data_IF_326816569863
#
_entry.id   IF_326816569863
#
_cell.length_a   1.000
_cell.length_b   1.000
_cell.length_c   1.000
_cell.angle_alpha   90.00
_cell.angle_beta   90.00
_cell.angle_gamma   90.00
#
_symmetry.space_group_name_H-M   'P 1'
#
loop_
_entity.id
_entity.type
_entity.pdbx_description
1 polymer ?
#
# COMPACT_ATOMS: atom_id res chain seq x y z
N UNK A 1 6.83 11.12 5.86
CA UNK A 1 7.90 10.47 5.84
C UNK A 1 7.59 8.68 4.96
N UNK A 2 8.36 8.53 4.22
CA UNK A 2 7.99 6.91 3.96
C UNK A 2 7.36 5.70 4.87
N UNK A 3 6.55 5.45 4.85
CA UNK A 3 6.11 4.31 5.79
C UNK A 3 6.95 3.26 6.00
N UNK A 4 8.19 3.70 6.71
CA UNK A 4 10.11 3.22 6.38
C UNK A 4 9.50 1.03 6.55
N UNK A 5 8.13 0.76 7.68
CA UNK A 5 8.38 -0.58 7.27
C UNK A 5 7.88 -1.51 6.76
N UNK A 6 7.17 -0.54 5.59
CA UNK A 6 6.47 -1.16 4.44
C UNK A 6 7.48 -1.19 3.60
N UNK A 7 8.09 -0.16 3.31
CA UNK A 7 9.29 0.48 2.34
C UNK A 7 10.35 -1.34 2.51
N UNK A 8 10.83 -1.13 3.99
CA UNK A 8 11.43 -2.17 3.86
C UNK A 8 11.02 -3.89 3.86
N UNK A 9 9.84 -4.10 3.87
CA UNK A 9 9.09 -5.53 4.04
C UNK A 9 9.34 -5.74 2.40
N UNK A 10 8.35 -4.47 1.69
CA UNK A 10 8.92 -4.77 0.17
C UNK A 10 9.83 -5.19 -0.07
N UNK A 11 11.74 -4.46 -0.13
CA UNK A 11 12.58 -4.64 -0.33
C UNK A 11 13.37 -5.84 0.22
N UNK A 12 12.57 -6.21 1.34
CA UNK A 12 12.72 -8.23 1.54
C UNK A 12 12.07 -8.72 0.71
N UNK A 13 10.82 -8.72 0.39
CA UNK A 13 10.09 -9.13 -0.50
C UNK A 13 10.64 -9.68 -2.17
N UNK A 14 11.33 -8.54 -2.45
CA UNK A 14 12.10 -7.75 -3.80
C UNK A 14 13.20 -9.02 -4.23
N UNK A 15 13.88 -9.22 -2.71
CA UNK A 15 15.18 -9.46 -2.41
C UNK A 15 15.16 -10.58 -2.54
N UNK A 16 13.77 -11.45 -2.24
CA UNK A 16 13.64 -13.01 -2.28
C UNK A 16 13.61 -13.10 -3.60
N UNK A 17 12.66 -12.87 -3.97
CA UNK A 17 12.33 -12.65 -5.70
C UNK A 17 13.63 -12.30 -6.41
N UNK A 18 14.11 -11.74 -6.39
CA UNK A 18 15.82 -11.13 -7.47
C UNK A 18 16.16 -12.78 -6.52
N UNK A 19 16.48 -13.02 -5.83
CA UNK A 19 17.16 -14.32 -5.39
C UNK A 19 16.93 -15.55 -6.36
N UNK A 20 15.36 -15.83 -6.01
CA UNK A 20 14.61 -17.06 -7.05
C UNK A 20 15.12 -17.10 -8.37
N UNK A 21 15.32 -15.45 -9.16
CA UNK A 21 15.22 -15.56 -10.31
C UNK A 21 16.93 -15.62 -10.60
N UNK A 22 17.65 -15.76 -9.40
CA UNK A 22 19.49 -14.90 -9.53
C UNK A 22 20.06 -14.14 -10.10
N UNK A 23 19.17 -13.04 -9.70
CA UNK A 23 19.31 -11.89 -10.27
C UNK A 23 19.99 -11.47 -9.04
N UNK A 24 20.92 -9.96 -9.34
CA UNK A 24 21.40 -9.55 -8.30
C UNK A 24 20.21 -8.09 -7.92
N UNK A 25 20.19 -7.36 -6.74
CA UNK A 25 19.78 -5.99 -6.22
C UNK A 25 19.96 -5.05 -7.68
N UNK A 26 19.20 -4.33 -8.33
CA UNK A 26 19.44 -3.20 -9.41
C UNK A 26 18.54 -2.19 -9.09
N UNK A 27 18.05 -1.07 -10.07
CA UNK A 27 17.30 -0.44 -10.31
C UNK A 27 16.39 -0.50 -10.47
N UNK A 28 15.80 -1.71 -11.32
CA UNK A 28 14.33 -1.77 -11.29
C UNK A 28 13.70 -2.96 -10.30
N UNK A 29 14.57 -3.52 -9.26
CA UNK A 29 14.57 -3.68 -7.98
C UNK A 29 14.34 -2.77 -7.27
N UNK A 30 14.34 -1.59 -7.17
CA UNK A 30 14.48 -0.55 -6.24
C UNK A 30 13.02 0.45 -7.02
N UNK A 31 12.39 0.22 -8.14
CA UNK A 31 11.52 1.05 -8.51
C UNK A 31 10.60 -0.37 -8.20
N UNK A 32 10.94 -1.40 -8.49
CA UNK A 32 9.70 -2.23 -7.97
C UNK A 32 9.10 -2.24 -6.36
N UNK A 33 10.17 -2.26 -5.21
CA UNK A 33 10.16 -2.25 -4.04
C UNK A 33 9.14 -0.71 -3.71
N UNK A 34 9.43 0.33 -4.59
CA UNK A 34 9.09 2.02 -4.54
C UNK A 34 7.16 1.47 -4.53
N UNK A 35 7.31 0.74 -5.93
CA UNK A 35 5.82 1.03 -6.45
C UNK A 35 4.52 -0.30 -5.41
N UNK A 36 5.41 -1.16 -5.01
CA UNK A 36 4.78 -2.24 -4.10
C UNK A 36 4.38 -1.48 -2.74
N UNK A 37 5.29 -0.70 -1.80
CA UNK A 37 4.96 0.76 -1.02
C UNK A 37 3.84 1.25 -1.15
N UNK A 38 3.74 1.79 -2.41
CA UNK A 38 2.82 2.98 -2.84
C UNK A 38 1.54 1.54 -3.01
N UNK A 39 1.48 0.87 -3.50
CA UNK A 39 0.44 -0.03 -3.89
C UNK A 39 -0.65 -0.71 -2.25
N UNK A 40 0.90 -1.09 -1.57
CA UNK A 40 0.35 -1.21 -0.31
C UNK A 40 -0.37 -0.26 1.01
N UNK A 41 -0.08 0.90 0.84
CA UNK A 41 -0.52 1.85 1.17
C UNK A 41 -1.70 2.22 0.62
N UNK A 42 -1.80 2.45 -0.99
CA UNK A 42 -3.12 2.58 -1.49
C UNK A 42 -4.52 1.79 -1.05
N UNK A 43 -3.72 0.42 -0.81
CA UNK A 43 -5.05 -0.07 -0.76
C UNK A 43 -4.71 -0.59 0.76
N UNK A 44 -4.32 -0.03 1.88
CA UNK A 44 -4.60 0.34 3.19
C UNK A 44 -3.63 -0.95 3.68
N UNK A 45 -3.23 -1.40 3.30
CA UNK A 45 -2.28 -2.60 3.66
C UNK A 45 -1.30 -1.55 5.09
N UNK A 46 -1.29 -2.71 5.86
CA UNK A 46 -0.19 -1.69 7.10
C UNK A 46 0.94 -2.60 7.41
N UNK A 47 1.40 -3.59 6.59
CA UNK A 47 2.55 -4.24 6.60
C UNK A 47 1.94 -4.83 5.29
N UNK A 48 3.48 -5.55 4.87
CA UNK A 48 3.58 -6.70 3.76
C UNK A 48 4.40 -7.51 4.48
N UNK A 49 3.96 -9.27 4.61
CA UNK A 49 4.30 -10.14 5.08
C UNK A 49 4.97 -10.94 3.57
N UNK A 50 4.57 -10.94 2.60
CA UNK A 50 4.82 -11.93 1.32
C UNK A 50 4.49 -10.73 0.52
N UNK A 51 5.59 -11.24 -0.77
CA UNK A 51 5.49 -10.36 -2.42
C UNK A 51 5.68 -11.92 -3.14
N UNK A 52 4.51 -11.83 -3.62
CA UNK A 52 4.17 -12.99 -4.73
C UNK A 52 4.02 -12.37 -6.47
N UNK A 53 5.06 -13.85 -7.05
CA UNK A 53 4.58 -13.55 -8.49
C UNK A 53 3.37 -14.27 -8.99
N UNK A 54 2.92 -13.90 -9.87
CA UNK A 54 1.48 -14.55 -10.57
C UNK A 54 2.40 -15.79 -10.48
N UNK A 55 1.36 -17.01 -10.80
CA UNK A 55 1.41 -18.24 -11.66
C UNK A 55 1.22 -18.02 -12.95
N UNK A 56 1.18 -19.00 -14.21
CA UNK A 56 1.06 -18.70 -15.22
C UNK A 56 -0.77 -19.34 -15.22
N UNK A 57 -0.96 -18.92 -15.74
CA UNK A 57 -2.96 -18.63 -16.64
C UNK A 57 -2.69 -19.15 -17.90
N UNK A 58 -3.98 -19.69 -18.48
CA UNK A 58 -3.90 -19.89 -20.14
C UNK A 58 -4.22 -18.07 -20.34
N UNK A 59 -4.42 -16.89 -19.58
CA UNK A 59 -4.24 -16.10 -20.42
C UNK A 59 -3.14 -15.09 -20.08
N UNK A 60 -2.15 -15.56 -19.53
CA UNK A 60 -0.88 -14.85 -19.03
C UNK A 60 0.37 -15.73 -18.24
N UNK A 61 1.57 -15.54 -18.47
CA UNK A 61 2.55 -16.56 -18.66
C UNK A 61 3.28 -15.56 -16.52
N UNK A 62 3.71 -16.71 -16.22
CA UNK A 62 4.30 -16.19 -14.85
C UNK A 62 4.78 -15.19 -14.89
N UNK A 63 4.76 -14.88 -13.88
CA UNK A 63 5.56 -13.09 -13.52
C UNK A 63 4.95 -12.01 -13.89
N UNK A 64 3.96 -11.85 -14.90
CA UNK A 64 2.95 -11.35 -15.56
C UNK A 64 2.55 -10.32 -14.29
N UNK A 65 2.07 -10.33 -13.42
CA UNK A 65 1.81 -9.76 -12.04
C UNK A 65 2.64 -10.25 -10.78
N UNK A 66 2.63 -9.08 -9.86
CA UNK A 66 3.22 -8.68 -8.45
C UNK A 66 1.92 -8.76 -7.74
N UNK A 67 2.13 -9.68 -6.26
CA UNK A 67 1.45 -9.81 -5.47
C UNK A 67 1.94 -9.10 -4.15
N UNK A 68 1.66 -7.98 -3.28
CA UNK A 68 1.99 -7.97 -1.75
C UNK A 68 0.62 -8.22 -0.77
N UNK A 69 0.80 -9.56 0.29
CA UNK A 69 -0.43 -10.11 0.58
C UNK A 69 0.60 -9.71 2.03
N UNK A 70 -0.94 -8.87 3.11
CA UNK A 70 -0.74 -9.01 4.67
C UNK A 70 -1.26 -10.30 5.10
N UNK A 71 -0.83 -10.99 5.80
CA UNK A 71 -1.01 -11.91 7.16
C UNK A 71 -0.57 -12.75 6.22
N UNK A 72 -1.00 -14.25 6.48
CA UNK A 72 -0.64 -15.63 5.92
C UNK A 72 -1.48 -15.92 4.41
N UNK A 73 -0.97 -16.36 3.63
CA UNK A 73 -1.67 -16.52 2.25
C UNK A 73 -3.08 -17.82 2.50
N UNK A 74 -2.91 -18.50 3.71
CA UNK A 74 -3.76 -19.52 3.35
C UNK A 74 -4.68 -18.83 4.87
N UNK A 75 -4.48 -17.70 5.01
CA UNK A 75 -6.37 -17.54 6.26
C UNK A 75 -6.95 -16.69 4.83
N UNK A 76 -8.53 -16.86 4.98
CA UNK A 76 -9.11 -16.13 4.03
C UNK A 76 -9.45 -14.90 4.18
N UNK A 77 -9.07 -14.27 5.66
CA UNK A 77 -9.11 -13.12 5.70
C UNK A 77 -7.57 -12.33 5.34
N UNK A 78 -6.95 -12.50 4.53
CA UNK A 78 -5.55 -12.15 3.53
C UNK A 78 -6.05 -10.65 3.47
N UNK A 79 -5.13 -10.07 3.43
CA UNK A 79 -5.68 -8.92 2.46
C UNK A 79 -4.29 -8.63 1.52
N UNK A 80 -4.92 -9.06 0.27
CA UNK A 80 -3.85 -8.87 -1.01
C UNK A 80 -3.88 -7.67 -2.11
N UNK A 81 -3.06 -6.80 -2.15
CA UNK A 81 -2.86 -5.74 -3.64
C UNK A 81 -2.23 -6.35 -4.67
N UNK A 82 -2.66 -5.91 -5.63
CA UNK A 82 -1.65 -6.43 -7.05
C UNK A 82 -1.62 -5.06 -7.97
N UNK A 83 -0.51 -5.82 -8.91
CA UNK A 83 -0.04 -4.62 -9.94
C UNK A 83 0.88 -5.73 -10.90
N UNK A 84 0.58 -4.79 -12.25
CA UNK A 84 1.35 -5.02 -13.42
C UNK A 84 3.01 -5.65 -12.97
N UNK A 85 3.39 -6.49 -13.33
CA UNK A 85 5.03 -6.15 -12.53
C UNK A 85 5.75 -5.76 -13.43
N UNK A 86 5.89 -5.32 -15.00
CA UNK A 86 6.19 -4.49 -15.63
C UNK A 86 5.75 -3.10 -15.29
N UNK A 87 4.63 -2.53 -14.93
CA UNK A 87 4.72 -1.47 -14.29
C UNK A 87 5.58 -1.51 -13.01
N UNK A 88 5.69 -2.15 -11.73
CA UNK A 88 6.00 -2.21 -11.13
C UNK A 88 7.39 -1.36 -11.11
N UNK A 89 7.87 -1.97 -12.29
CA UNK A 89 10.03 -2.33 -12.77
C UNK A 89 9.60 -0.89 -13.49
N UNK A 90 9.39 -0.18 -14.14
CA UNK A 90 8.81 1.10 -14.99
C UNK A 90 8.33 1.96 -14.29
N UNK A 91 7.79 1.97 -12.84
CA UNK A 91 7.31 3.71 -12.47
C UNK A 91 8.52 3.95 -11.63
N UNK A 92 9.39 5.07 -11.54
CA UNK A 92 10.72 5.46 -11.32
C UNK A 92 10.32 5.35 -9.63
N UNK A 93 11.33 5.18 -8.54
CA UNK A 93 11.18 5.03 -7.37
C UNK A 93 10.78 6.59 -6.63
N UNK A 94 11.38 7.38 -7.21
CA UNK A 94 11.03 9.04 -7.27
C UNK A 94 9.57 9.48 -7.55
N UNK A 95 9.51 9.24 -8.18
CA UNK A 95 7.58 8.90 -8.41
C UNK A 95 6.82 8.33 -7.60
N UNK A 96 6.71 7.22 -7.05
CA UNK A 96 6.22 6.20 -6.46
C UNK A 96 6.23 6.63 -4.91
N UNK A 97 7.33 7.44 -4.16
CA UNK A 97 7.51 8.39 -3.12
C UNK A 97 6.70 9.59 -2.80
N UNK A 98 6.61 10.04 -4.28
CA UNK A 98 5.70 11.96 -4.24
C UNK A 98 4.62 10.91 -4.19
N UNK A 99 3.95 10.02 -5.22
CA UNK A 99 2.16 9.76 -4.96
C UNK A 99 2.16 8.99 -3.26
N UNK A 100 3.20 8.77 -2.76
CA UNK A 100 2.81 8.06 -1.58
C UNK A 100 2.37 9.22 -0.75
N UNK A 101 3.54 10.52 -0.79
CA UNK A 101 3.40 11.23 0.01
C UNK A 101 2.29 12.01 0.18
N UNK A 102 1.90 12.15 -1.56
CA UNK A 102 0.26 13.04 -1.64
C UNK A 102 -1.09 12.05 -0.86
N UNK A 103 -1.04 10.71 -1.01
CA UNK A 103 -1.63 10.06 -0.53
C UNK A 103 -1.63 9.83 1.12
N UNK A 104 -1.08 10.25 1.59
CA UNK A 104 -0.53 10.02 3.05
C UNK A 104 -1.49 11.50 3.17
N UNK A 105 -1.06 12.83 2.64
CA UNK A 105 -1.45 14.05 3.15
C UNK A 105 -3.09 13.69 3.12
N UNK A 106 -3.45 13.48 2.02
CA UNK A 106 -4.89 13.27 1.34
C UNK A 106 -5.90 12.13 2.43
N UNK A 107 -5.20 11.40 3.26
CA UNK A 107 -5.91 10.33 4.31
C UNK A 107 -5.89 11.71 5.56
N UNK A 108 -4.54 12.24 5.73
CA UNK A 108 -4.62 13.26 7.15
C UNK A 108 -5.70 14.06 7.01
N UNK A 109 -5.64 15.08 6.01
CA UNK A 109 -6.69 15.74 5.41
C UNK A 109 -8.61 15.48 5.66
N UNK A 110 -8.51 14.07 5.17
CA UNK A 110 -10.26 13.13 5.43
C UNK A 110 -10.43 13.18 6.85
N UNK A 111 -9.27 12.49 7.20
CA UNK A 111 -9.81 12.17 9.00
C UNK A 111 -10.17 13.58 9.79
N UNK A 112 -9.08 14.43 9.38
CA UNK A 112 -9.25 16.02 9.98
C UNK A 112 -10.73 16.68 9.71
N UNK A 113 -11.17 16.25 7.92
CA UNK A 113 -13.00 16.45 7.66
C UNK A 113 -13.76 15.83 8.60
N UNK A 114 -13.53 14.78 9.01
CA UNK A 114 -14.37 13.92 9.87
C UNK A 114 -14.55 13.98 11.03
N UNK A 115 -13.68 14.50 11.35
CA UNK A 115 -13.31 14.90 13.21
C UNK A 115 -14.23 16.32 13.78
N UNK A 116 -14.12 17.29 12.50
CA UNK A 116 -14.73 18.83 12.47
C UNK A 116 -16.36 18.01 12.23
N UNK A 117 -16.62 17.63 11.13
CA UNK A 117 -17.80 17.04 11.01
C UNK A 117 -18.49 16.27 12.27
N UNK A 118 -17.81 15.51 13.10
CA UNK A 118 -18.44 14.98 13.97
C UNK A 118 -18.56 15.60 15.60
N UNK A 119 -17.85 16.94 15.25
CA UNK A 119 -17.83 17.99 16.82
C UNK A 119 -19.11 18.89 16.73
N UNK A 120 -19.17 19.04 15.63
CA UNK A 120 -20.15 20.06 14.40
C UNK A 120 -21.63 19.43 14.60
N UNK A 121 -21.60 18.04 14.58
CA UNK A 121 -23.22 17.50 14.95
C UNK A 121 -23.21 16.90 16.66
N UNK A 122 -22.34 16.99 17.27
CA UNK A 122 -22.19 16.58 18.75
C UNK A 122 -22.41 18.23 19.85
N UNK A 123 -22.19 18.97 19.17
CA UNK A 123 -22.93 20.56 19.94
C UNK A 123 -24.16 20.70 20.27
N UNK A 124 -24.90 20.74 21.73
CA UNK A 124 -26.05 19.99 21.73
C UNK A 124 -27.10 20.75 21.67
N UNK A 125 -28.56 20.01 21.80
CA UNK A 125 -30.24 20.44 22.08
C UNK A 125 -30.45 20.66 23.37
N UNK A 126 -29.33 21.49 24.00
CA UNK A 126 -29.55 22.14 25.84
C UNK A 126 -29.33 22.98 26.28
N UNK A 127 -29.95 24.23 25.08
CA UNK A 127 -29.82 25.40 26.10
C UNK A 127 -31.12 26.30 25.47
N UNK A 128 -32.42 25.52 25.33
CA UNK A 128 -33.37 26.60 25.18
C UNK A 128 -34.75 26.14 26.71
N UNK A 129 -34.13 26.00 27.71
CA UNK A 129 -35.34 25.80 28.65
C UNK A 129 -34.63 26.43 30.11
N UNK A 130 -34.96 27.71 30.05
CA UNK A 130 -35.60 28.25 31.81
C UNK A 130 -35.57 29.51 31.18
N UNK A 131 -37.00 29.61 31.19
CA UNK A 131 -37.86 31.00 31.16
C UNK A 131 -38.93 30.36 31.82
N UNK A 132 -39.39 30.53 32.98
CA UNK A 132 -40.70 30.81 33.73
C UNK A 132 -40.42 31.47 35.21
#
# INVERSE_FOLDING_TARGET
MLHQPLYRQCVAGVERLDAMAGKPWDTHSQCMAGSLTLLAASQGLQRVDQVLLSVATDSAPAGSRVFVVQGDADNPAHHRAGMDTALAVQTPFAQSVQQLQVLEHQREQGLAAEMVAQVAQAEPAGRGMALG
#
